data_IF_775097418860
#
_entry.id   IF_775097418860
#
_cell.length_a   1.000
_cell.length_b   1.000
_cell.length_c   1.000
_cell.angle_alpha   90.00
_cell.angle_beta   90.00
_cell.angle_gamma   90.00
#
_symmetry.space_group_name_H-M   'P 1'
#
loop_
_entity.id
_entity.type
_entity.pdbx_description
1 polymer ?
#
# COMPACT_ATOMS: atom_id res chain seq x y z
N UNK A 1 8.49 7.45 -26.22
CA UNK A 1 7.29 5.83 -25.98
C UNK A 1 6.64 6.07 -27.29
N UNK A 2 6.49 5.11 -27.67
CA UNK A 2 5.16 5.44 -29.03
C UNK A 2 3.81 4.74 -28.43
N UNK A 3 2.76 5.38 -28.96
CA UNK A 3 1.37 4.96 -28.21
C UNK A 3 1.11 3.25 -28.44
N UNK A 4 0.63 3.01 -27.43
CA UNK A 4 0.26 1.84 -27.41
C UNK A 4 -1.18 1.74 -26.05
N UNK A 5 -1.70 0.41 -26.30
CA UNK A 5 -2.61 -0.22 -25.22
C UNK A 5 -2.95 -1.51 -25.41
N UNK A 6 -3.35 -1.78 -24.23
CA UNK A 6 -3.41 -3.44 -24.05
C UNK A 6 -4.25 -3.46 -23.24
N UNK A 7 -5.74 -4.57 -23.60
CA UNK A 7 -6.46 -5.15 -23.07
C UNK A 7 -6.72 -6.75 -22.49
N UNK A 8 -6.43 -7.26 -21.22
CA UNK A 8 -6.01 -8.28 -20.41
C UNK A 8 -7.38 -8.56 -20.04
N UNK A 9 -7.05 -10.29 -19.59
CA UNK A 9 -8.29 -10.92 -19.31
C UNK A 9 -8.78 -10.10 -17.71
N UNK A 10 -10.11 -9.98 -17.58
CA UNK A 10 -11.03 -9.55 -16.52
C UNK A 10 -10.77 -10.92 -15.23
N UNK A 11 -10.52 -12.34 -15.62
CA UNK A 11 -10.57 -13.05 -14.17
C UNK A 11 -9.11 -13.72 -14.97
N UNK A 12 -8.08 -13.36 -14.82
CA UNK A 12 -6.79 -14.31 -14.65
C UNK A 12 -6.72 -15.16 -13.75
N UNK A 13 -6.05 -16.36 -14.08
CA UNK A 13 -5.77 -17.18 -13.15
C UNK A 13 -5.04 -16.72 -12.39
N UNK A 14 -5.14 -17.33 -10.84
CA UNK A 14 -4.29 -16.94 -9.50
C UNK A 14 -4.65 -15.47 -9.21
N UNK A 15 -4.90 -14.83 -9.54
CA UNK A 15 -5.54 -13.19 -8.92
C UNK A 15 -5.77 -13.02 -7.32
N UNK A 16 -4.60 -12.93 -6.75
CA UNK A 16 -4.91 -13.09 -5.20
C UNK A 16 -4.89 -11.58 -4.33
N UNK A 17 -4.79 -10.55 -5.10
CA UNK A 17 -4.23 -9.53 -4.65
C UNK A 17 -5.65 -8.37 -4.39
N UNK A 18 -6.95 -8.79 -4.60
CA UNK A 18 -8.30 -7.96 -4.42
C UNK A 18 -8.22 -6.83 -5.77
N UNK A 19 -6.99 -6.72 -6.52
CA UNK A 19 -7.06 -6.29 -7.66
C UNK A 19 -6.77 -6.74 -8.84
N UNK A 20 -7.46 -6.42 -10.37
CA UNK A 20 -7.27 -6.84 -11.54
C UNK A 20 -7.05 -6.02 -11.97
N UNK A 21 -5.76 -6.11 -13.01
CA UNK A 21 -5.79 -4.70 -13.99
C UNK A 21 -6.26 -5.11 -15.49
N UNK A 22 -6.93 -4.62 -15.72
CA UNK A 22 -7.71 -4.85 -17.49
C UNK A 22 -7.26 -4.41 -18.41
N UNK A 23 -7.09 -3.07 -18.25
CA UNK A 23 -6.01 -2.69 -19.65
C UNK A 23 -5.00 -1.66 -18.87
N UNK A 24 -3.84 -1.60 -19.71
CA UNK A 24 -2.89 -0.41 -19.71
C UNK A 24 -2.52 0.32 -20.93
N UNK A 25 -2.44 1.98 -20.88
CA UNK A 25 -1.70 2.08 -22.20
C UNK A 25 -0.96 3.37 -21.90
N UNK A 26 -1.05 4.03 -23.10
CA UNK A 26 -0.09 5.52 -23.12
C UNK A 26 -0.30 6.09 -24.66
N UNK A 27 -0.93 7.16 -24.71
CA UNK A 27 -0.78 8.00 -25.99
C UNK A 27 -0.76 9.34 -25.66
N UNK A 28 0.15 9.34 -26.71
CA UNK A 28 0.33 10.97 -26.85
C UNK A 28 -0.97 11.87 -28.07
N UNK A 29 -1.49 12.79 -27.69
CA UNK A 29 -2.31 13.10 -28.47
C UNK A 29 -1.61 14.44 -29.54
N UNK A 30 -1.71 14.46 -30.47
CA UNK A 30 -1.06 16.10 -30.94
C UNK A 30 -2.00 17.06 -31.16
N UNK A 31 -1.55 18.30 -31.32
CA UNK A 31 -2.60 19.42 -31.12
C UNK A 31 -3.57 19.04 -33.19
N UNK A 32 -4.83 19.68 -32.71
CA UNK A 32 -5.63 19.39 -33.95
C UNK A 32 -6.07 17.86 -34.39
N UNK A 33 -5.58 17.23 -33.37
CA UNK A 33 -5.69 15.68 -33.98
C UNK A 33 -7.01 15.03 -33.45
N UNK A 34 -8.02 14.86 -34.38
CA UNK A 34 -9.16 13.94 -34.10
C UNK A 34 -9.12 13.01 -32.64
N UNK A 35 -10.08 13.38 -31.61
CA UNK A 35 -9.97 12.53 -29.97
C UNK A 35 -11.43 11.72 -30.42
N UNK A 36 -11.32 10.37 -29.94
CA UNK A 36 -10.45 9.17 -29.55
C UNK A 36 -9.97 9.14 -30.88
N UNK A 37 -8.25 8.64 -30.73
CA UNK A 37 -7.87 7.83 -32.30
C UNK A 37 -8.86 6.73 -32.71
N UNK A 38 -8.57 6.52 -34.01
CA UNK A 38 -9.25 6.10 -34.49
C UNK A 38 -8.89 4.36 -34.51
N UNK A 39 -8.29 4.00 -33.74
CA UNK A 39 -7.00 2.91 -33.39
C UNK A 39 -8.11 2.36 -32.11
N UNK A 40 -8.83 2.80 -31.75
CA UNK A 40 -9.15 2.24 -30.27
C UNK A 40 -10.29 1.13 -30.52
N UNK A 41 -10.33 0.09 -29.90
CA UNK A 41 -11.86 -1.15 -30.20
C UNK A 41 -12.84 -0.37 -29.91
N UNK A 42 -14.04 -0.71 -30.63
CA UNK A 42 -14.86 -0.46 -30.80
C UNK A 42 -15.81 -0.23 -29.20
N UNK A 43 -15.44 -1.09 -28.19
CA UNK A 43 -16.34 -1.05 -26.86
C UNK A 43 -15.42 0.12 -25.84
N UNK A 44 -14.56 0.54 -26.50
CA UNK A 44 -13.59 2.08 -25.84
C UNK A 44 -13.78 3.09 -26.94
N UNK A 45 -14.15 3.21 -28.19
CA UNK A 45 -14.57 4.49 -28.54
C UNK A 45 -15.95 5.19 -28.27
N UNK A 46 -15.77 6.40 -28.11
CA UNK A 46 -16.64 7.08 -27.90
C UNK A 46 -16.87 8.42 -28.44
N UNK A 47 -17.89 8.60 -28.80
CA UNK A 47 -17.90 10.12 -29.39
C UNK A 47 -18.86 11.40 -28.55
N UNK A 48 -17.98 12.36 -28.35
CA UNK A 48 -17.42 13.50 -27.41
C UNK A 48 -19.01 14.13 -27.48
N UNK A 49 -19.70 13.37 -28.51
CA UNK A 49 -21.74 13.76 -28.07
C UNK A 49 -22.26 12.47 -26.77
N UNK A 50 -22.12 11.35 -26.91
CA UNK A 50 -22.40 10.37 -26.43
C UNK A 50 -21.82 10.26 -24.66
N UNK A 51 -20.62 10.25 -25.33
CA UNK A 51 -19.89 9.66 -23.93
C UNK A 51 -19.57 8.76 -23.70
N UNK A 52 -19.21 7.72 -22.62
CA UNK A 52 -19.38 6.39 -22.33
C UNK A 52 -19.50 6.21 -20.97
N UNK A 53 -19.75 4.63 -20.06
CA UNK A 53 -19.45 4.23 -19.60
C UNK A 53 -18.98 2.81 -19.39
N UNK A 54 -17.91 2.91 -18.54
CA UNK A 54 -17.36 1.69 -18.30
C UNK A 54 -17.48 0.59 -17.41
N UNK A 55 -17.11 -0.47 -17.28
CA UNK A 55 -17.31 -1.86 -15.85
C UNK A 55 -16.16 -1.72 -14.44
N UNK A 56 -15.60 -0.93 -15.16
CA UNK A 56 -13.88 -0.95 -14.40
C UNK A 56 -13.58 0.70 -13.80
N UNK A 57 -12.56 -0.04 -12.94
CA UNK A 57 -12.02 1.85 -12.64
C UNK A 57 -10.68 2.08 -13.46
N UNK A 58 -10.80 3.08 -13.91
CA UNK A 58 -9.69 3.78 -14.61
C UNK A 58 -8.81 4.64 -13.98
N UNK A 59 -7.84 4.67 -13.96
CA UNK A 59 -6.89 5.97 -13.46
C UNK A 59 -6.37 6.27 -14.65
N UNK A 60 -6.02 7.46 -15.11
CA UNK A 60 -5.42 8.29 -16.12
C UNK A 60 -4.74 9.33 -15.63
N UNK A 61 -3.78 9.40 -15.60
CA UNK A 61 -2.21 10.91 -15.75
C UNK A 61 -2.03 11.29 -17.16
N UNK A 62 -2.35 12.73 -16.64
CA UNK A 62 -1.78 13.65 -17.61
C UNK A 62 -0.75 14.23 -17.48
N UNK A 63 0.32 13.79 -18.55
CA UNK A 63 1.54 14.51 -17.83
C UNK A 63 1.81 15.66 -18.59
N UNK A 64 1.27 16.09 -19.91
CA UNK A 64 1.74 17.08 -20.32
C UNK A 64 -0.11 17.49 -21.32
N UNK A 65 0.24 18.89 -21.52
CA UNK A 65 -1.01 19.19 -22.62
C UNK A 65 -2.41 19.65 -21.61
N UNK A 66 -3.20 19.99 -22.05
CA UNK A 66 -4.80 19.86 -21.60
C UNK A 66 -5.85 18.99 -21.96
N UNK A 67 -6.72 19.59 -21.36
CA UNK A 67 -8.06 19.51 -22.24
C UNK A 67 -9.58 19.39 -21.13
N UNK A 68 -10.59 18.69 -21.30
CA UNK A 68 -11.72 18.80 -20.63
C UNK A 68 -12.32 17.56 -20.33
N UNK A 69 -12.80 17.31 -18.85
CA UNK A 69 -13.49 16.15 -18.32
C UNK A 69 -15.07 16.94 -17.70
N UNK A 70 -16.18 15.71 -17.54
CA UNK A 70 -17.08 15.51 -17.48
C UNK A 70 -17.96 14.21 -17.29
N UNK A 71 -18.65 14.52 -16.11
CA UNK A 71 -19.27 13.03 -15.53
C UNK A 71 -20.45 13.82 -15.01
N UNK A 72 -21.33 12.82 -14.70
CA UNK A 72 -22.16 12.38 -13.79
C UNK A 72 -22.50 13.41 -12.78
N UNK A 73 -21.26 13.07 -11.82
CA UNK A 73 -21.34 14.08 -10.37
C UNK A 73 -20.52 15.06 -10.71
N UNK A 74 -19.82 15.73 -12.11
CA UNK A 74 -19.82 17.08 -12.27
C UNK A 74 -20.62 17.96 -13.35
N UNK A 75 -21.18 19.01 -12.15
CA UNK A 75 -22.19 19.23 -13.07
C UNK A 75 -21.98 20.62 -13.92
N UNK A 76 -20.31 20.31 -14.26
CA UNK A 76 -20.15 21.48 -14.93
C UNK A 76 -18.59 20.64 -16.06
N UNK A 77 -18.45 20.73 -17.46
CA UNK A 77 -17.25 20.48 -17.76
C UNK A 77 -15.79 21.21 -17.00
N UNK A 78 -15.07 20.14 -16.51
CA UNK A 78 -13.99 20.69 -15.67
C UNK A 78 -12.85 20.70 -16.69
N UNK A 79 -11.58 21.78 -16.05
CA UNK A 79 -10.35 21.96 -17.25
C UNK A 79 -9.54 20.75 -16.24
N UNK A 80 -8.27 19.82 -17.24
CA UNK A 80 -7.71 19.07 -17.16
C UNK A 80 -6.10 19.90 -17.40
N UNK A 81 -5.51 19.53 -16.91
CA UNK A 81 -4.13 20.69 -17.13
C UNK A 81 -3.31 19.37 -16.57
N UNK A 82 -1.90 19.41 -17.71
CA UNK A 82 -0.54 18.83 -16.86
C UNK A 82 -0.23 18.70 -15.22
N UNK A 83 -0.15 17.33 -14.95
CA UNK A 83 -0.12 16.75 -13.51
C UNK A 83 -1.77 16.85 -13.18
N UNK A 84 -2.88 16.78 -13.66
CA UNK A 84 -3.96 16.13 -13.49
C UNK A 84 -4.16 14.61 -13.34
N UNK A 85 -5.17 13.71 -12.51
CA UNK A 85 -4.97 12.31 -12.37
C UNK A 85 -6.86 12.42 -12.63
N UNK A 86 -6.94 12.13 -13.46
CA UNK A 86 -8.94 11.49 -13.79
C UNK A 86 -8.43 9.94 -13.00
N UNK A 87 -10.03 9.72 -12.26
CA UNK A 87 -10.60 8.35 -12.06
C UNK A 87 -11.79 8.76 -12.01
N UNK A 88 -11.90 7.39 -13.24
CA UNK A 88 -13.42 6.86 -13.49
C UNK A 88 -13.47 5.57 -13.02
N UNK A 89 -14.77 5.45 -12.87
CA UNK A 89 -15.75 4.84 -11.71
C UNK A 89 -16.93 4.15 -12.62
N UNK A 90 -16.72 2.70 -12.30
CA UNK A 90 -17.79 1.86 -13.15
C UNK A 90 -19.21 1.87 -12.50
N UNK A 91 -19.84 1.96 -13.81
CA UNK A 91 -21.67 2.74 -13.85
C UNK A 91 -21.40 4.37 -14.08
N UNK A 92 -20.80 5.39 -13.69
CA UNK A 92 -20.47 6.82 -13.47
C UNK A 92 -20.34 6.49 -15.19
N UNK A 93 -21.69 7.64 -15.86
CA UNK A 93 -21.29 8.58 -17.09
C UNK A 93 -19.96 9.26 -17.21
N UNK A 94 -19.36 9.57 -18.47
CA UNK A 94 -18.39 10.57 -18.19
C UNK A 94 -17.82 10.60 -19.52
N UNK A 95 -17.07 11.73 -19.61
CA UNK A 95 -15.93 12.20 -21.25
C UNK A 95 -15.59 13.21 -21.34
N UNK A 96 -14.15 12.69 -21.78
CA UNK A 96 -12.86 14.00 -22.04
C UNK A 96 -12.48 14.05 -23.07
N UNK A 97 -11.29 14.90 -23.26
CA UNK A 97 -11.05 14.80 -24.77
C UNK A 97 -9.94 16.23 -24.37
N UNK A 98 -8.79 15.68 -24.94
CA UNK A 98 -7.61 17.09 -25.26
C UNK A 98 -8.18 18.50 -25.52
N UNK A 99 -8.03 19.43 -25.49
CA UNK A 99 -7.47 20.76 -25.94
C UNK A 99 -7.32 20.58 -27.69
N UNK A 100 -7.49 21.21 -28.19
CA UNK A 100 -7.41 21.28 -29.98
C UNK A 100 -6.31 21.51 -29.75
N UNK A 101 -5.90 22.56 -29.50
CA UNK A 101 -4.66 23.74 -29.42
C UNK A 101 -3.23 23.05 -28.79
N UNK A 102 -3.48 22.34 -27.64
CA UNK A 102 -2.55 21.99 -27.02
C UNK A 102 -2.12 20.51 -27.40
N UNK A 103 -3.33 19.65 -27.14
CA UNK A 103 -3.25 18.40 -27.58
C UNK A 103 -2.71 17.56 -25.30
N UNK A 104 -2.60 16.29 -25.27
CA UNK A 104 -2.36 16.20 -24.33
C UNK A 104 -1.32 14.88 -24.46
N UNK A 105 -0.76 14.47 -22.89
CA UNK A 105 -0.36 13.06 -23.49
C UNK A 105 -0.69 12.37 -21.46
N UNK A 106 -1.29 11.51 -22.11
CA UNK A 106 -2.16 10.51 -21.42
C UNK A 106 -1.62 9.21 -21.09
N UNK A 107 -1.41 8.42 -19.81
CA UNK A 107 -1.25 7.43 -19.37
C UNK A 107 -2.14 7.12 -18.73
N UNK A 108 -2.73 5.27 -18.67
CA UNK A 108 -3.63 4.88 -17.78
C UNK A 108 -3.34 3.46 -17.28
N UNK A 109 -4.02 2.76 -16.51
CA UNK A 109 -4.19 1.88 -15.96
C UNK A 109 -5.63 1.54 -15.59
N UNK A 110 -6.43 0.50 -16.34
CA UNK A 110 -7.49 -0.33 -15.89
C UNK A 110 -7.76 -0.90 -14.58
N UNK A 111 -8.32 -0.97 -13.62
CA UNK A 111 -8.35 -1.62 -12.81
C UNK A 111 -9.77 -2.38 -12.35
N UNK A 112 -10.14 -3.49 -11.78
CA UNK A 112 -11.09 -4.18 -11.37
C UNK A 112 -10.95 -4.60 -9.53
N UNK A 113 -11.94 -4.53 -8.90
CA UNK A 113 -11.52 -5.75 -7.52
C UNK A 113 -11.97 -4.93 -5.82
N UNK A 114 -12.46 -5.87 -5.19
CA UNK A 114 -12.05 -5.10 -3.88
C UNK A 114 -11.57 -3.85 -3.45
N UNK A 115 -10.23 -4.10 -3.51
CA UNK A 115 -9.15 -3.06 -3.60
C UNK A 115 -9.88 -1.24 -3.57
N UNK A 116 -10.42 -1.60 -4.98
CA UNK A 116 -10.72 -0.38 -5.06
C UNK A 116 -12.35 0.40 -4.83
N UNK A 117 -12.86 -0.53 -4.27
CA UNK A 117 -14.19 -0.37 -3.67
C UNK A 117 -14.11 -0.22 -2.05
N UNK A 118 -12.80 -0.35 -1.70
CA UNK A 118 -12.59 -0.35 -0.69
C UNK A 118 -12.09 1.58 -0.41
N UNK A 119 -11.43 1.67 -1.30
CA UNK A 119 -10.39 2.79 -1.62
C UNK A 119 -11.83 4.04 -1.55
N UNK A 120 -12.85 3.44 -2.32
CA UNK A 120 -14.21 4.47 -2.41
C UNK A 120 -14.98 4.73 -1.26
N UNK A 121 -14.91 3.30 -0.69
CA UNK A 121 -16.01 2.98 0.78
C UNK A 121 -15.32 4.30 2.18
N UNK A 122 -13.83 4.24 1.77
CA UNK A 122 -12.54 4.65 2.86
C UNK A 122 -12.65 6.39 2.34
N UNK A 123 -12.88 6.67 1.22
CA UNK A 123 -12.80 8.26 0.69
C UNK A 123 -11.45 8.41 0.22
N UNK A 124 -10.34 7.63 -0.47
CA UNK A 124 -9.53 8.05 -0.71
C UNK A 124 -9.85 7.79 -2.11
N UNK A 125 -10.68 7.54 -2.84
CA UNK A 125 -11.57 8.10 -4.32
C UNK A 125 -12.46 8.54 -4.01
N UNK A 126 -13.15 9.12 -4.58
CA UNK A 126 -14.78 9.75 -4.88
C UNK A 126 -15.36 10.18 -6.22
N UNK A 127 -16.42 9.82 -6.70
CA UNK A 127 -16.96 9.94 -7.80
C UNK A 127 -17.14 11.13 -7.69
N UNK A 128 -17.49 11.98 -7.18
CA UNK A 128 -17.86 13.53 -7.03
C UNK A 128 -16.37 14.72 -6.52
N UNK A 129 -15.19 13.77 -7.23
CA UNK A 129 -14.10 14.87 -6.83
C UNK A 129 -13.41 13.78 -7.95
N UNK A 130 -13.50 13.78 -9.23
CA UNK A 130 -12.96 12.63 -10.44
C UNK A 130 -11.41 13.15 -10.77
N UNK A 131 -11.25 14.55 -10.10
CA UNK A 131 -9.78 14.73 -11.05
C UNK A 131 -9.24 15.45 -9.55
N UNK A 132 -7.88 15.09 -9.66
CA UNK A 132 -7.14 15.26 -8.52
C UNK A 132 -5.97 16.12 -9.26
N UNK A 133 -6.21 17.59 -8.93
CA UNK A 133 -4.29 18.15 -9.23
C UNK A 133 -3.41 18.08 -8.67
N UNK A 134 -2.09 16.85 -8.98
CA UNK A 134 -1.12 16.31 -8.11
C UNK A 134 0.00 17.04 -8.02
N UNK A 135 0.24 17.82 -9.49
CA UNK A 135 1.10 18.30 -10.50
C UNK A 135 1.93 17.37 -11.19
N UNK A 136 3.26 17.07 -11.23
CA UNK A 136 3.90 16.20 -12.31
C UNK A 136 4.39 15.64 -11.08
N UNK A 137 3.92 14.92 -9.85
CA UNK A 137 4.43 14.08 -9.00
C UNK A 137 5.16 13.10 -9.46
N UNK A 138 6.87 13.17 -8.84
CA UNK A 138 7.44 12.01 -9.28
C UNK A 138 7.37 10.59 -9.15
N UNK A 139 6.57 10.44 -7.82
CA UNK A 139 5.58 8.76 -7.44
C UNK A 139 5.23 8.30 -8.72
N UNK A 140 3.63 9.68 -8.93
CA UNK A 140 3.00 8.66 -10.33
C UNK A 140 3.87 8.74 -11.64
N UNK A 141 4.57 9.39 -11.71
CA UNK A 141 5.74 9.05 -12.82
C UNK A 141 6.26 7.92 -13.03
N UNK A 142 7.27 7.38 -11.92
CA UNK A 142 7.63 6.29 -11.30
C UNK A 142 6.61 5.10 -11.32
N UNK A 143 5.33 5.18 -11.12
CA UNK A 143 4.66 4.15 -11.34
C UNK A 143 4.41 3.86 -12.73
N UNK A 144 3.58 4.64 -13.11
CA UNK A 144 2.79 4.81 -14.80
C UNK A 144 4.38 4.28 -15.38
N UNK A 145 5.83 4.94 -15.46
CA UNK A 145 7.01 3.84 -16.42
C UNK A 145 7.16 2.44 -15.68
N UNK A 146 6.66 2.16 -14.53
CA UNK A 146 6.70 0.62 -14.26
C UNK A 146 5.70 0.04 -15.21
N UNK A 147 4.41 0.56 -15.08
CA UNK A 147 3.62 0.03 -15.65
C UNK A 147 3.64 0.24 -17.59
N UNK A 148 4.80 0.74 -17.84
CA UNK A 148 5.14 0.95 -19.29
C UNK A 148 6.00 -0.17 -19.78
N UNK A 149 7.01 -0.38 -18.70
CA UNK A 149 8.02 -0.95 -18.43
C UNK A 149 7.31 -2.26 -18.87
N UNK A 150 7.14 -2.89 -17.64
CA UNK A 150 5.98 -4.18 -17.71
C UNK A 150 5.15 -4.67 -18.72
N UNK A 151 4.43 -3.50 -19.65
CA UNK A 151 3.65 -4.24 -20.73
C UNK A 151 4.13 -4.35 -22.02
N UNK A 152 5.53 -3.11 -21.99
CA UNK A 152 6.76 -3.57 -22.77
C UNK A 152 7.54 -5.07 -23.05
N UNK A 153 7.11 -5.47 -21.21
CA UNK A 153 7.70 -6.95 -21.47
C UNK A 153 6.58 -8.24 -21.53
N UNK A 154 5.75 -8.01 -22.08
CA UNK A 154 4.93 -8.81 -22.43
C UNK A 154 3.22 -8.64 -21.33
N UNK A 155 2.44 -7.84 -21.38
CA UNK A 155 1.26 -6.99 -20.50
C UNK A 155 0.87 -8.57 -20.00
N UNK A 156 0.53 -9.28 -20.83
CA UNK A 156 -0.72 -10.47 -20.60
C UNK A 156 0.53 -11.57 -19.26
N UNK A 157 1.77 -11.99 -19.25
CA UNK A 157 2.36 -12.65 -18.85
C UNK A 157 2.78 -11.34 -17.37
N UNK A 158 2.43 -10.55 -17.44
CA UNK A 158 3.03 -9.51 -16.27
C UNK A 158 1.84 -8.76 -15.34
N UNK A 159 0.27 -9.54 -16.11
CA UNK A 159 -0.95 -9.02 -15.32
C UNK A 159 -0.85 -8.94 -14.00
N UNK A 160 -0.40 -9.79 -13.00
CA UNK A 160 -0.32 -9.79 -11.70
C UNK A 160 0.41 -8.74 -11.12
N UNK A 161 1.51 -8.38 -12.02
CA UNK A 161 2.48 -7.57 -11.34
C UNK A 161 1.67 -5.93 -11.71
N UNK A 162 0.64 -5.58 -12.65
CA UNK A 162 0.19 -4.60 -12.86
C UNK A 162 -1.29 -4.23 -12.45
N UNK A 163 -1.09 -5.64 -11.84
CA UNK A 163 -2.53 -5.52 -10.70
C UNK A 163 -2.32 -4.85 -9.40
N UNK A 164 -1.26 -5.25 -9.07
CA UNK A 164 -0.24 -4.49 -7.95
C UNK A 164 -0.12 -3.42 -7.96
N UNK A 165 0.32 -2.84 -9.14
CA UNK A 165 0.62 -1.30 -9.70
C UNK A 165 -0.40 -0.63 -9.37
N UNK A 166 -1.85 -1.15 -9.92
CA UNK A 166 -3.21 -0.22 -9.51
C UNK A 166 -3.12 0.15 -8.34
N UNK A 167 -3.52 -1.54 -7.13
CA UNK A 167 -3.50 -0.94 -5.39
C UNK A 167 -2.51 -0.11 -5.39
N UNK A 168 -1.25 0.11 -5.80
CA UNK A 168 0.08 1.59 -5.17
C UNK A 168 -0.55 2.19 -5.32
N UNK A 169 -1.06 2.60 -7.17
CA UNK A 169 -1.29 3.73 -7.24
C UNK A 169 -2.49 4.66 -6.40
N UNK A 170 -3.51 3.75 -5.76
CA UNK A 170 -4.33 3.87 -5.18
C UNK A 170 -3.80 4.48 -3.67
N UNK A 171 -2.46 4.08 -3.46
CA UNK A 171 -1.91 4.57 -2.09
C UNK A 171 -1.32 5.35 -2.29
N UNK A 172 -0.72 5.85 -3.51
CA UNK A 172 0.22 6.93 -3.68
C UNK A 172 -1.05 8.26 -3.98
N UNK A 173 -2.32 7.92 -4.60
CA UNK A 173 -3.25 8.84 -4.01
C UNK A 173 -3.78 9.03 -3.19
N UNK A 174 -3.44 8.01 -2.41
CA UNK A 174 -3.70 8.13 -0.60
C UNK A 174 -3.33 9.80 0.20
N UNK A 175 -1.96 9.20 -0.29
CA UNK A 175 -1.22 9.62 0.08
C UNK A 175 -0.92 11.44 -0.60
N UNK A 176 -0.98 11.87 -1.70
CA UNK A 176 -1.66 12.69 -1.96
C UNK A 176 -2.87 13.56 -1.72
N UNK A 177 -3.47 13.00 -1.51
CA UNK A 177 -4.55 13.72 -1.13
C UNK A 177 -4.45 13.90 0.45
N UNK A 178 -3.39 14.19 1.20
CA UNK A 178 -3.96 14.28 2.32
C UNK A 178 -4.02 13.01 3.11
N UNK A 179 -3.51 12.15 3.12
CA UNK A 179 -3.17 10.85 4.15
C UNK A 179 -2.49 11.70 5.18
N UNK A 180 -2.63 11.10 6.45
CA UNK A 180 -2.54 12.11 7.53
C UNK A 180 -1.50 13.32 7.20
N UNK A 181 -2.13 14.56 7.59
CA UNK A 181 -1.10 15.37 6.82
C UNK A 181 0.03 15.94 6.78
N UNK A 182 1.16 15.34 5.91
CA UNK A 182 2.92 15.71 6.45
C UNK A 182 3.37 16.62 6.60
N UNK A 183 2.67 17.04 8.45
CA UNK A 183 3.90 17.74 9.04
C UNK A 183 5.31 16.92 9.04
N UNK A 184 6.40 16.99 7.94
CA UNK A 184 7.05 16.43 8.40
C UNK A 184 8.16 16.49 9.77
N UNK A 185 7.98 17.42 9.98
CA UNK A 185 8.72 17.66 11.62
C UNK A 185 7.59 16.47 12.65
N UNK A 186 6.44 16.46 12.66
CA UNK A 186 5.78 15.47 13.15
C UNK A 186 5.94 14.40 13.24
N UNK A 187 6.36 13.87 11.67
CA UNK A 187 6.13 12.41 11.33
C UNK A 187 7.68 11.99 11.55
N UNK A 188 8.80 13.02 11.91
CA UNK A 188 10.09 12.35 11.98
C UNK A 188 10.27 12.97 13.64
N UNK A 189 9.08 13.51 14.47
CA UNK A 189 9.52 13.42 15.96
C UNK A 189 8.60 12.31 16.10
N UNK A 190 7.48 11.60 15.47
CA UNK A 190 6.87 10.26 15.74
C UNK A 190 7.77 9.06 15.46
N UNK A 191 8.31 8.99 14.18
CA UNK A 191 9.65 8.16 13.71
C UNK A 191 10.71 7.96 14.87
N UNK A 192 10.80 9.15 15.39
CA UNK A 192 12.38 9.11 16.77
C UNK A 192 11.51 8.84 17.75
N UNK A 193 10.20 8.70 17.73
CA UNK A 193 10.14 8.45 19.53
C UNK A 193 9.27 6.99 19.28
N UNK A 194 8.88 6.48 18.22
CA UNK A 194 8.61 4.95 17.83
C UNK A 194 9.69 3.87 17.98
N UNK A 195 10.87 4.62 17.09
CA UNK A 195 12.58 3.98 17.51
C UNK A 195 12.91 3.88 18.46
N UNK A 196 13.25 5.10 19.81
CA UNK A 196 13.20 5.05 20.78
C UNK A 196 12.41 4.17 21.64
N UNK A 197 10.96 3.96 21.71
CA UNK A 197 10.22 2.87 22.82
C UNK A 197 10.87 1.85 22.36
N UNK A 198 10.39 1.13 20.78
CA UNK A 198 11.40 -0.19 20.38
C UNK A 198 12.66 -0.38 20.82
N UNK A 199 13.54 0.25 21.01
CA UNK A 199 14.84 -0.03 20.93
C UNK A 199 14.98 -0.13 23.08
N UNK A 200 14.57 0.97 23.67
CA UNK A 200 14.34 0.81 24.98
C UNK A 200 13.48 0.19 25.56
N UNK A 201 12.56 -0.71 24.60
CA UNK A 201 11.19 -1.57 25.19
C UNK A 201 11.40 -2.28 26.41
N UNK A 202 12.48 -3.19 27.20
CA UNK A 202 13.47 -3.67 27.70
C UNK A 202 13.66 -2.92 29.10
N UNK A 203 13.58 -1.88 29.11
CA UNK A 203 13.95 -0.71 30.04
C UNK A 203 12.68 -0.42 30.90
N UNK A 204 12.99 0.41 32.07
CA UNK A 204 11.91 0.87 32.92
C UNK A 204 11.60 2.42 31.87
N UNK A 205 10.79 2.36 31.23
CA UNK A 205 10.64 3.37 30.09
C UNK A 205 9.98 4.44 30.81
N UNK A 206 10.48 5.38 31.24
CA UNK A 206 9.80 6.84 31.11
C UNK A 206 9.92 7.29 29.92
N UNK A 207 8.72 7.59 29.62
CA UNK A 207 7.95 8.17 28.55
C UNK A 207 7.94 9.52 28.61
N UNK A 208 7.70 10.57 30.08
CA UNK A 208 8.27 11.95 29.94
C UNK A 208 9.57 12.41 29.39
N UNK A 209 10.80 11.00 29.93
CA UNK A 209 12.43 11.44 29.12
C UNK A 209 11.87 10.78 28.30
N UNK A 210 11.75 10.28 27.47
CA UNK A 210 11.33 10.16 25.82
C UNK A 210 11.02 11.75 24.99
N UNK A 211 10.32 12.48 25.81
CA UNK A 211 9.76 13.31 25.10
C UNK A 211 10.73 14.68 25.41
N UNK A 212 10.91 14.23 26.66
CA UNK A 212 12.14 15.74 27.04
C UNK A 212 13.94 15.37 25.98
N UNK A 213 13.69 14.01 25.55
CA UNK A 213 14.61 13.79 24.34
C UNK A 213 14.79 14.35 23.32
N UNK A 214 13.47 14.34 23.37
CA UNK A 214 12.76 14.75 21.67
C UNK A 214 12.57 16.27 21.70
N UNK A 215 12.45 16.85 22.50
CA UNK A 215 12.82 18.35 22.90
C UNK A 215 11.19 19.11 22.60
N UNK A 216 10.08 18.18 23.06
CA UNK A 216 8.95 18.02 23.44
C UNK A 216 8.19 17.69 24.69
N UNK A 217 7.03 18.34 25.03
CA UNK A 217 6.05 17.96 26.13
C UNK A 217 5.53 16.36 26.33
N UNK A 218 5.47 16.31 27.22
CA UNK A 218 4.60 14.93 26.70
C UNK A 218 3.38 14.59 26.73
N UNK A 219 2.63 15.81 26.88
CA UNK A 219 1.30 16.18 26.63
C UNK A 219 0.97 16.46 25.01
N UNK A 220 1.83 17.09 24.26
CA UNK A 220 2.44 16.85 22.74
C UNK A 220 2.54 15.48 22.04
N UNK A 221 3.67 14.87 22.79
CA UNK A 221 3.83 13.54 22.21
C UNK A 221 3.11 12.79 22.12
N UNK A 222 2.24 12.60 23.31
CA UNK A 222 1.24 11.53 23.66
C UNK A 222 0.22 11.82 22.53
N UNK A 223 -0.56 12.98 22.45
CA UNK A 223 -1.32 13.68 21.50
C UNK A 223 -1.50 13.32 19.86
N UNK A 224 0.15 13.44 19.89
CA UNK A 224 0.70 13.62 18.58
C UNK A 224 0.95 12.49 17.79
N UNK A 225 0.98 11.25 18.79
CA UNK A 225 1.64 9.89 18.78
C UNK A 225 0.16 9.08 18.60
N UNK A 226 -0.77 8.89 19.76
CA UNK A 226 -1.79 8.38 19.01
C UNK A 226 -2.44 9.06 18.14
N UNK A 227 -2.82 10.06 17.70
CA UNK A 227 -3.25 10.74 16.29
C UNK A 227 -2.63 9.96 15.08
N UNK A 228 -1.43 9.94 15.08
CA UNK A 228 -0.41 9.01 14.20
C UNK A 228 -0.30 7.56 13.90
N UNK A 229 -0.16 6.99 15.29
CA UNK A 229 -0.30 5.54 15.31
C UNK A 229 -1.60 4.94 16.09
N UNK A 230 -2.50 5.86 16.50
CA UNK A 230 -3.89 4.81 16.77
C UNK A 230 -3.56 4.39 18.11
N UNK A 231 -2.22 4.24 19.13
CA UNK A 231 -1.89 4.17 20.19
C UNK A 231 -1.25 4.59 20.77
N UNK A 232 -1.33 5.42 21.77
CA UNK A 232 -0.85 5.86 22.83
C UNK A 232 0.85 5.27 23.08
N UNK A 233 1.65 6.20 23.73
CA UNK A 233 2.99 5.93 23.46
C UNK A 233 3.10 4.96 24.84
N UNK A 234 1.94 4.52 25.63
CA UNK A 234 2.13 3.80 26.63
C UNK A 234 1.60 2.29 26.05
N UNK A 235 0.60 2.09 25.23
CA UNK A 235 0.29 1.53 24.34
C UNK A 235 0.89 0.67 23.94
N UNK A 236 1.27 1.20 22.85
CA UNK A 236 2.67 1.02 21.93
C UNK A 236 3.66 0.44 23.03
N UNK A 237 4.35 0.78 23.63
CA UNK A 237 5.17 0.25 24.51
C UNK A 237 4.92 -0.92 24.97
N UNK A 238 3.66 -1.14 25.60
CA UNK A 238 2.99 -2.74 26.15
C UNK A 238 3.02 -3.38 24.85
N UNK A 239 2.31 -2.86 23.55
CA UNK A 239 2.41 -3.86 22.53
C UNK A 239 4.01 -4.57 22.15
N UNK A 240 4.94 -3.49 21.78
CA UNK A 240 5.97 -4.00 21.74
C UNK A 240 6.58 -4.79 22.40
N UNK A 241 6.31 -4.88 24.36
CA UNK A 241 6.70 -5.87 24.85
C UNK A 241 5.90 -7.03 24.69
N UNK A 242 5.10 -7.05 24.53
CA UNK A 242 4.31 -8.29 24.39
C UNK A 242 4.55 -9.29 23.14
N UNK A 243 5.03 -8.80 22.14
CA UNK A 243 5.69 -9.19 21.00
C UNK A 243 6.87 -9.86 21.00
N UNK A 244 7.77 -8.67 21.38
CA UNK A 244 8.91 -9.65 22.25
C UNK A 244 9.01 -10.89 23.21
N UNK A 245 7.95 -10.88 24.04
CA UNK A 245 7.59 -11.91 25.01
C UNK A 245 7.05 -13.05 24.09
N UNK A 246 6.18 -13.12 23.18
CA UNK A 246 5.78 -14.36 22.25
C UNK A 246 6.99 -14.63 21.75
N UNK A 247 8.11 -13.68 20.99
CA UNK A 247 9.35 -14.24 20.59
C UNK A 247 10.01 -15.40 21.29
N UNK A 248 10.24 -14.79 22.45
CA UNK A 248 11.33 -15.62 23.53
C UNK A 248 9.99 -16.62 23.97
N UNK A 249 9.28 -16.83 24.51
CA UNK A 249 8.36 -17.88 24.25
C UNK A 249 8.61 -18.37 23.45
N UNK A 250 8.44 -18.18 21.87
CA UNK A 250 8.26 -19.33 20.92
C UNK A 250 9.87 -19.89 20.61
N UNK A 251 10.98 -19.00 21.27
CA UNK A 251 12.64 -19.26 20.62
C UNK A 251 13.29 -20.07 21.69
N UNK A 252 13.30 -19.42 22.76
CA UNK A 252 13.57 -20.07 24.45
C UNK A 252 12.70 -20.86 24.94
N UNK A 253 13.44 -21.87 26.15
CA UNK A 253 13.03 -22.57 27.10
C UNK A 253 12.56 -21.69 28.53
N UNK A 254 13.12 -20.32 28.45
CA UNK A 254 13.07 -19.70 29.32
C UNK A 254 11.59 -19.57 30.44
N UNK A 255 11.94 -19.82 31.60
CA UNK A 255 10.43 -19.23 32.67
C UNK A 255 9.50 -18.16 32.21
N UNK A 256 8.49 -17.68 32.29
CA UNK A 256 7.71 -16.30 32.43
C UNK A 256 8.62 -15.85 33.27
N UNK A 257 8.95 -15.78 34.76
CA UNK A 257 9.54 -14.96 35.60
C UNK A 257 10.27 -14.38 34.54
N UNK A 258 11.44 -15.02 33.87
CA UNK A 258 12.72 -14.91 33.20
C UNK A 258 12.51 -13.89 32.18
N UNK A 259 11.37 -14.15 31.47
CA UNK A 259 10.43 -13.28 29.99
C UNK A 259 10.20 -12.51 30.62
N UNK A 260 9.66 -11.94 32.34
CA UNK A 260 8.92 -10.84 32.96
C UNK A 260 9.97 -10.14 33.06
N UNK A 261 11.42 -10.61 33.60
CA UNK A 261 12.66 -9.82 34.09
C UNK A 261 13.03 -9.03 32.41
N UNK A 262 13.73 -9.72 31.65
CA UNK A 262 13.85 -9.24 30.65
C UNK A 262 13.67 -8.03 30.19
N UNK A 263 12.09 -8.38 29.89
CA UNK A 263 11.15 -7.53 29.05
C UNK A 263 10.92 -6.57 30.17
N UNK A 264 11.53 -6.17 31.85
CA UNK A 264 10.91 -4.82 32.57
C UNK A 264 9.79 -5.13 33.02
N UNK A 265 9.08 -6.07 33.39
CA UNK A 265 7.96 -5.92 33.82
C UNK A 265 8.20 -6.13 35.26
N UNK A 266 7.25 -5.50 36.14
CA UNK A 266 7.41 -5.63 37.52
C UNK A 266 7.20 -6.92 38.05
N UNK A 267 6.54 -8.07 37.24
CA UNK A 267 6.10 -9.62 37.70
C UNK A 267 6.05 -10.26 36.67
N UNK A 268 6.24 -11.66 36.59
CA UNK A 268 5.52 -12.89 35.85
C UNK A 268 3.87 -12.57 35.90
N UNK A 269 3.81 -12.23 36.95
CA UNK A 269 1.83 -11.84 37.10
C UNK A 269 1.55 -10.89 36.12
N UNK A 270 2.10 -9.70 36.03
CA UNK A 270 1.85 -8.26 35.44
C UNK A 270 1.82 -8.96 33.54
N UNK A 271 3.09 -9.65 33.33
CA UNK A 271 2.66 -10.07 32.01
C UNK A 271 2.33 -11.10 31.60
N UNK A 272 1.87 -12.06 32.49
CA UNK A 272 0.84 -12.94 31.99
C UNK A 272 -0.71 -12.28 32.23
N UNK A 273 -0.97 -11.61 32.88
CA UNK A 273 -2.80 -10.79 32.97
C UNK A 273 -2.36 -9.77 31.35
N UNK A 274 -1.32 -8.94 31.54
CA UNK A 274 -1.51 -8.47 29.61
C UNK A 274 -1.78 -9.32 28.27
N UNK A 275 -0.52 -10.16 28.59
CA UNK A 275 -0.17 -10.99 27.71
C UNK A 275 -1.79 -11.58 27.27
N UNK A 276 -2.37 -12.23 28.19
CA UNK A 276 -3.61 -13.08 28.20
C UNK A 276 -4.33 -11.74 27.65
N UNK A 277 -4.70 -10.27 28.34
CA UNK A 277 -5.67 -9.09 28.08
C UNK A 277 -5.24 -9.13 26.19
N UNK A 278 -4.16 -8.82 26.19
CA UNK A 278 -3.94 -8.80 24.15
C UNK A 278 -3.97 -9.94 23.25
N UNK A 279 -3.48 -11.29 24.21
CA UNK A 279 -3.15 -12.18 22.72
C UNK A 279 -4.22 -13.36 23.19
N UNK A 280 -4.83 -13.20 23.67
CA UNK A 280 -6.17 -14.40 24.44
C UNK A 280 -5.83 -15.32 25.20
N UNK A 281 -4.65 -15.85 25.32
CA UNK A 281 -4.05 -17.16 25.93
C UNK A 281 -2.85 -16.68 27.27
N UNK A 282 -2.79 -17.33 28.09
CA UNK A 282 -1.75 -17.21 29.44
C UNK A 282 -0.69 -17.59 28.57
N UNK A 283 1.12 -17.03 28.50
CA UNK A 283 2.28 -17.30 28.11
C UNK A 283 2.44 -18.98 28.08
N UNK A 284 1.92 -19.61 29.05
CA UNK A 284 2.20 -20.87 28.76
C UNK A 284 1.87 -21.79 28.25
N UNK A 285 0.07 -21.58 28.12
CA UNK A 285 -0.49 -22.02 27.49
C UNK A 285 -0.30 -21.80 25.63
N UNK A 286 0.15 -20.46 25.25
CA UNK A 286 0.24 -20.08 24.11
C UNK A 286 1.72 -21.08 23.82
N UNK A 287 2.64 -20.85 24.58
CA UNK A 287 3.81 -21.64 24.45
C UNK A 287 3.33 -23.17 23.55
N UNK A 288 2.91 -23.96 24.72
CA UNK A 288 2.70 -25.35 24.39
C UNK A 288 1.66 -24.96 22.95
N UNK A 289 1.00 -24.34 22.42
CA UNK A 289 0.10 -24.28 21.27
C UNK A 289 1.12 -23.99 20.51
N UNK A 290 2.40 -22.90 20.14
CA UNK A 290 3.17 -22.84 19.21
C UNK A 290 4.32 -24.18 19.44
N UNK A 291 4.68 -25.28 20.10
CA UNK A 291 5.69 -26.16 20.10
C UNK A 291 4.67 -27.32 19.19
N UNK A 292 3.71 -27.68 19.47
CA UNK A 292 2.60 -27.97 18.50
C UNK A 292 2.38 -27.95 17.17
N UNK A 293 2.34 -26.52 16.68
CA UNK A 293 2.17 -26.17 15.39
C UNK A 293 3.83 -26.15 14.61
N UNK A 294 5.30 -26.33 15.38
CA UNK A 294 6.19 -26.43 14.53
C UNK A 294 6.22 -27.51 13.93
N UNK A 295 6.07 -27.86 12.56
CA UNK A 295 6.07 -29.45 11.78
C UNK A 295 7.56 -29.60 12.36
N UNK A 296 7.34 -31.08 12.89
CA UNK A 296 8.77 -32.26 13.14
C UNK A 296 9.98 -31.53 12.48
N UNK A 297 10.83 -30.89 13.49
CA UNK A 297 11.95 -30.52 12.77
C UNK A 297 12.88 -31.83 12.14
N UNK A 298 12.86 -31.93 11.13
CA UNK A 298 13.55 -33.09 10.34
C UNK A 298 15.50 -33.53 11.07
N UNK A 299 14.61 -34.71 11.51
CA UNK A 299 16.40 -35.28 12.39
C UNK A 299 16.98 -35.15 11.26
N UNK A 300 17.89 -34.31 11.18
CA UNK A 300 19.63 -34.50 10.18
C UNK A 300 19.83 -35.86 11.05
N UNK A 301 19.70 -36.98 9.89
CA UNK A 301 20.69 -37.56 10.25
C UNK A 301 21.80 -37.70 10.20
N UNK A 302 22.53 -38.00 10.77
CA UNK A 302 23.97 -38.32 10.94
C UNK A 302 24.42 -38.84 9.49
N UNK A 303 25.40 -38.40 9.00
CA UNK A 303 25.60 -39.56 7.92
C UNK A 303 27.27 -39.81 8.47
N UNK A 304 26.94 -41.07 8.67
CA UNK A 304 28.50 -41.79 9.17
C UNK A 304 29.45 -41.47 8.44
N UNK A 305 30.63 -41.48 8.77
CA UNK A 305 31.33 -41.47 8.00
C UNK A 305 32.06 -42.36 7.55
N UNK A 306 31.73 -43.18 6.71
CA UNK A 306 32.79 -44.87 6.28
C UNK A 306 33.29 -44.33 4.99
N UNK A 307 34.29 -43.63 5.04
CA UNK A 307 36.00 -43.65 4.00
C UNK A 307 36.32 -44.94 4.83
N UNK A 308 36.37 -45.99 4.40
CA UNK A 308 37.36 -47.10 4.89
C UNK A 308 38.26 -46.94 3.25
N UNK A 309 39.24 -46.32 3.44
CA UNK A 309 40.85 -46.68 2.24
C UNK A 309 39.84 -47.98 1.93
N UNK A 310 40.64 -47.97 0.22
CA UNK A 310 41.70 -48.71 -0.48
C UNK A 310 42.15 -48.04 -1.51
N UNK A 311 43.34 -48.41 -0.55
CA UNK A 311 45.06 -48.16 -1.80
C UNK A 311 45.42 -49.74 -1.20
N UNK A 312 45.52 -50.24 -2.65
CA UNK A 312 46.44 -51.60 -2.87
C UNK A 312 45.74 -52.40 -3.84
N UNK A 313 46.14 -52.27 -4.98
CA UNK A 313 46.91 -53.01 -5.98
C UNK A 313 46.69 -52.43 -7.43
#
# INVERSE_FOLDING_TARGET
>A
MRDYFVYLPQQPPGNIWGCTATSVGFARVAPHTKYPPTRHPADHHFEWSEGRILQCYQIIFISAGSGIFESDHTHKPQAVESGSLLILFPGVWHRYAPDSDTGWTEHWIECQGPVFEEAVRTGIVQPTQPILHTGLEPDLLRCFERCHALAARGALANQHLLSTMGAHLLSVIGYLQGGPRFDRRIDELIERAHALIALRCQERLSLPAIAAELGVSYSHLRQTFTDRIGLSPKQYHCQVRLQKAQELLASTTRSVQEVADILGFHSAFQLSKQFKQHVGDAPQHWRSKQVRRQPLRIKRKRVDQRIKTNAKN
#
